data_IF_496723275290
#
_entry.id   IF_496723275290
#
_cell.length_a   1.000
_cell.length_b   1.000
_cell.length_c   1.000
_cell.angle_alpha   90.00
_cell.angle_beta   90.00
_cell.angle_gamma   90.00
#
_symmetry.space_group_name_H-M   'P 1'
#
loop_
_entity.id
_entity.type
_entity.pdbx_description
1 polymer ?
#
# COMPACT_ATOMS: atom_id res chain seq x y z
N UNK A 1 38.63 41.09 2.83
CA UNK A 1 38.57 40.74 1.54
C UNK A 1 38.93 39.54 0.68
N UNK A 2 38.22 38.64 -0.28
CA UNK A 2 38.36 37.72 -0.51
C UNK A 2 37.88 37.80 -2.34
N UNK A 3 38.76 37.06 -3.12
CA UNK A 3 38.39 36.44 -4.77
C UNK A 3 39.48 35.73 -5.25
N UNK A 4 39.94 34.84 -6.61
CA UNK A 4 38.96 34.27 -7.01
C UNK A 4 39.83 33.77 -8.37
N UNK A 5 39.64 32.23 -8.78
CA UNK A 5 39.86 31.29 -10.02
C UNK A 5 39.61 31.47 -11.17
N UNK A 6 41.02 31.42 -12.32
CA UNK A 6 41.52 30.01 -13.47
C UNK A 6 40.24 29.87 -14.55
N UNK A 7 40.58 29.96 -15.79
CA UNK A 7 40.47 28.67 -16.91
C UNK A 7 39.66 29.37 -18.52
N UNK A 8 39.55 28.86 -19.42
CA UNK A 8 40.76 27.60 -20.52
C UNK A 8 39.82 27.49 -21.69
N UNK A 9 40.90 26.89 -22.92
CA UNK A 9 39.96 26.03 -23.84
C UNK A 9 39.84 25.79 -25.25
N UNK A 10 40.22 25.22 -26.59
CA UNK A 10 40.36 24.88 -27.83
C UNK A 10 40.30 24.11 -29.31
N UNK A 11 40.50 24.65 -29.96
CA UNK A 11 40.36 23.79 -31.71
C UNK A 11 39.52 22.75 -32.35
N UNK A 12 38.94 21.86 -33.56
CA UNK A 12 39.64 22.66 -34.77
C UNK A 12 39.07 21.42 -36.41
N UNK A 13 39.30 22.03 -37.86
CA UNK A 13 39.51 21.14 -38.29
C UNK A 13 38.72 20.64 -39.89
N UNK A 14 39.01 20.72 -41.13
CA UNK A 14 38.80 19.89 -42.31
C UNK A 14 37.87 19.72 -43.18
N UNK A 15 37.92 19.11 -44.60
CA UNK A 15 37.27 19.36 -45.95
C UNK A 15 37.12 17.94 -46.47
N UNK A 16 36.74 18.14 -47.81
CA UNK A 16 35.29 16.94 -48.86
C UNK A 16 35.15 17.44 -50.33
N UNK A 17 35.19 15.90 -51.07
CA UNK A 17 34.96 15.88 -52.50
C UNK A 17 33.44 16.02 -53.17
N UNK A 18 33.24 15.56 -54.72
CA UNK A 18 32.19 15.96 -55.73
C UNK A 18 30.97 14.80 -56.24
N UNK A 19 30.13 15.11 -56.96
CA UNK A 19 28.54 14.87 -56.65
C UNK A 19 27.69 14.30 -57.39
N UNK A 20 26.95 13.71 -57.91
CA UNK A 20 26.26 13.32 -59.09
C UNK A 20 24.99 13.61 -58.93
N UNK A 21 23.78 13.65 -60.15
CA UNK A 21 22.97 13.57 -59.85
C UNK A 21 21.45 13.27 -59.72
N UNK A 22 20.63 13.93 -59.18
CA UNK A 22 19.39 13.05 -58.05
C UNK A 22 17.97 12.86 -58.36
N UNK A 23 17.55 12.20 -57.71
CA UNK A 23 16.77 10.83 -57.78
C UNK A 23 15.44 11.55 -57.78
N UNK A 24 14.98 12.47 -57.59
CA UNK A 24 14.04 13.43 -57.03
C UNK A 24 12.41 13.74 -57.71
N UNK A 25 12.96 13.57 -59.02
CA UNK A 25 11.71 14.14 -60.05
C UNK A 25 10.49 12.78 -59.82
N UNK A 26 9.41 12.83 -59.43
CA UNK A 26 8.62 11.99 -58.97
C UNK A 26 6.94 12.39 -60.05
N UNK A 27 6.65 11.24 -60.74
CA UNK A 27 5.42 11.98 -61.39
C UNK A 27 3.95 11.83 -60.88
N UNK A 28 3.21 12.82 -60.62
CA UNK A 28 1.92 12.63 -59.47
C UNK A 28 1.02 12.18 -59.55
N UNK A 29 0.26 11.46 -61.25
CA UNK A 29 -0.88 10.86 -61.70
C UNK A 29 -1.17 9.45 -60.53
N UNK A 30 0.09 9.07 -60.47
CA UNK A 30 -0.16 7.44 -59.68
C UNK A 30 -0.19 7.29 -58.10
N UNK A 31 -1.35 7.98 -57.91
CA UNK A 31 -1.78 8.29 -56.06
C UNK A 31 -2.79 7.48 -55.63
N UNK A 32 -3.82 6.58 -56.27
CA UNK A 32 -5.15 5.96 -55.77
C UNK A 32 -4.94 4.50 -55.30
N UNK A 33 -4.58 5.26 -53.48
CA UNK A 33 -4.44 4.03 -52.96
C UNK A 33 -5.02 4.35 -51.38
N UNK A 34 -4.91 3.38 -50.82
CA UNK A 34 -5.68 3.95 -49.53
C UNK A 34 -4.65 4.62 -48.29
N UNK A 35 -4.72 5.44 -47.68
CA UNK A 35 -3.68 5.88 -46.89
C UNK A 35 -4.05 5.83 -45.51
N UNK A 36 -3.37 4.72 -44.83
CA UNK A 36 -4.23 4.61 -43.24
C UNK A 36 -4.12 5.58 -42.17
N UNK A 37 -5.17 6.45 -41.98
CA UNK A 37 -5.38 7.58 -40.78
C UNK A 37 -4.44 7.38 -39.59
N UNK A 38 -4.37 6.61 -39.27
CA UNK A 38 -3.82 5.93 -37.98
C UNK A 38 -2.47 5.35 -38.35
N UNK A 39 -1.50 5.47 -37.69
CA UNK A 39 -0.19 4.45 -38.12
C UNK A 39 0.39 5.86 -39.21
N UNK A 40 1.68 4.98 -39.53
CA UNK A 40 2.71 5.30 -40.84
C UNK A 40 2.62 5.46 -41.67
N UNK A 41 2.07 6.76 -42.63
CA UNK A 41 2.07 7.01 -43.91
C UNK A 41 2.90 6.46 -44.84
N UNK A 42 2.49 5.96 -45.94
CA UNK A 42 3.39 5.49 -47.10
C UNK A 42 3.85 6.16 -47.74
N UNK A 43 3.40 7.28 -47.32
CA UNK A 43 4.04 8.68 -48.45
C UNK A 43 5.03 9.59 -47.96
N UNK A 44 6.40 9.90 -47.79
CA UNK A 44 7.75 9.78 -46.88
C UNK A 44 7.39 12.02 -46.59
N UNK A 45 6.26 12.34 -47.31
CA UNK A 45 6.45 13.70 -47.95
C UNK A 45 5.14 14.29 -46.57
N UNK A 46 4.13 13.70 -46.35
CA UNK A 46 3.58 13.54 -45.24
C UNK A 46 3.68 13.19 -44.30
N UNK A 47 3.18 13.48 -42.71
CA UNK A 47 3.73 13.36 -41.47
C UNK A 47 2.34 12.70 -41.45
N UNK A 48 2.28 11.32 -40.30
CA UNK A 48 1.32 11.07 -39.80
C UNK A 48 0.41 11.61 -38.63
N UNK A 49 -0.49 11.30 -38.20
CA UNK A 49 -1.23 12.12 -37.28
C UNK A 49 -0.63 11.55 -36.00
N UNK A 50 -0.41 12.82 -34.89
CA UNK A 50 0.21 12.31 -33.38
C UNK A 50 -0.56 11.69 -32.69
N UNK A 51 0.36 10.01 -32.25
CA UNK A 51 -0.02 9.20 -31.20
C UNK A 51 -0.26 9.67 -29.84
N UNK A 52 -1.30 9.73 -29.13
CA UNK A 52 -1.49 10.04 -27.47
C UNK A 52 -1.35 8.74 -27.03
N UNK A 53 -0.44 8.38 -26.03
CA UNK A 53 -0.92 7.27 -25.30
C UNK A 53 -1.62 7.44 -23.67
N UNK A 54 -2.24 6.88 -23.25
CA UNK A 54 -2.78 6.99 -21.90
C UNK A 54 -1.64 7.04 -20.48
N UNK A 55 -1.75 7.94 -19.82
CA UNK A 55 -0.07 7.54 -18.75
C UNK A 55 -0.19 6.33 -17.84
N UNK A 56 0.97 5.75 -17.73
CA UNK A 56 1.24 3.99 -16.93
C UNK A 56 1.40 4.68 -15.41
N UNK A 57 0.59 5.48 -14.76
CA UNK A 57 0.09 6.21 -13.31
C UNK A 57 -0.52 5.16 -12.44
N UNK A 58 0.10 4.15 -11.69
CA UNK A 58 -1.23 3.73 -10.77
C UNK A 58 -1.51 4.63 -9.39
N UNK A 59 -2.61 3.76 -8.68
CA UNK A 59 -3.29 4.43 -7.34
C UNK A 59 -1.85 4.63 -6.39
N UNK A 60 -1.01 3.67 -6.65
CA UNK A 60 0.20 4.00 -5.38
C UNK A 60 1.21 5.45 -5.92
N UNK A 61 1.06 5.96 -7.28
CA UNK A 61 1.50 6.81 -7.58
C UNK A 61 1.24 8.11 -6.78
N UNK A 62 -0.52 8.27 -6.93
CA UNK A 62 -1.42 9.57 -6.05
C UNK A 62 -0.90 9.55 -4.88
N UNK A 63 -0.68 8.91 -3.71
CA UNK A 63 -0.25 8.99 -2.57
C UNK A 63 1.28 9.80 -2.63
N UNK A 64 1.86 10.03 -3.89
CA UNK A 64 3.38 10.94 -4.06
C UNK A 64 3.09 12.45 -4.59
N UNK A 65 1.40 12.51 -5.12
CA UNK A 65 1.56 13.76 -5.40
C UNK A 65 1.04 14.73 -4.69
N UNK A 66 1.42 15.44 -3.85
CA UNK A 66 0.75 16.81 -3.22
C UNK A 66 -0.33 17.46 -4.29
N UNK A 67 -1.74 17.37 -3.88
CA UNK A 67 -2.74 18.20 -4.88
C UNK A 67 -2.67 19.75 -4.44
N UNK A 68 -3.47 19.45 -2.71
CA UNK A 68 -4.01 20.66 -2.05
C UNK A 68 -3.60 20.54 -1.04
N UNK A 69 -3.35 21.21 0.27
CA UNK A 69 -3.63 21.34 1.94
C UNK A 69 -5.24 20.53 2.30
N UNK A 70 -6.27 20.46 1.26
CA UNK A 70 -7.69 20.07 1.41
C UNK A 70 -7.26 18.67 1.03
N UNK A 71 -6.80 17.68 0.02
CA UNK A 71 -6.58 16.71 -0.24
C UNK A 71 -5.64 16.11 1.34
N UNK A 72 -4.49 16.98 1.77
CA UNK A 72 -3.51 16.08 2.49
C UNK A 72 -4.09 16.35 3.85
N UNK A 73 -5.38 17.00 4.15
CA UNK A 73 -6.45 16.76 5.30
C UNK A 73 -7.04 15.59 4.94
N UNK A 74 -7.57 15.44 3.97
CA UNK A 74 -8.86 14.18 3.63
C UNK A 74 -7.74 13.19 4.21
N UNK A 75 -6.86 12.88 4.04
CA UNK A 75 -6.02 11.66 4.06
C UNK A 75 -5.14 11.49 5.61
N UNK A 76 -5.77 12.33 6.39
CA UNK A 76 -5.10 12.51 7.74
C UNK A 76 -5.26 10.77 8.23
N UNK A 77 -4.59 10.77 8.92
CA UNK A 77 -5.21 8.96 9.50
C UNK A 77 -4.32 8.06 8.80
N UNK A 78 -4.47 8.16 7.55
CA UNK A 78 -4.05 7.00 6.63
C UNK A 78 -2.88 6.25 6.95
N UNK A 79 -2.37 6.38 7.20
CA UNK A 79 -0.47 6.17 7.63
C UNK A 79 -0.67 5.92 9.30
N UNK A 80 -1.65 6.36 10.30
CA UNK A 80 -1.92 5.49 11.67
C UNK A 80 -2.41 4.56 11.25
N UNK A 81 -1.90 3.44 12.46
CA UNK A 81 -2.72 2.16 13.06
C UNK A 81 -4.05 2.26 13.41
N UNK A 82 -4.80 1.84 12.68
CA UNK A 82 -6.19 1.78 13.14
C UNK A 82 -6.28 1.02 14.56
N UNK A 83 -7.72 1.40 15.61
CA UNK A 83 -8.17 0.83 16.41
C UNK A 83 -8.60 -0.54 16.17
N UNK A 84 -7.76 -1.26 17.46
CA UNK A 84 -7.95 -2.87 16.75
C UNK A 84 -6.24 -3.07 16.04
N UNK A 85 -5.69 -2.65 15.06
CA UNK A 85 -4.70 -2.99 14.31
C UNK A 85 -3.72 -3.01 15.31
N UNK A 86 -3.30 -2.91 16.72
CA UNK A 86 -2.80 -3.28 17.32
C UNK A 86 -2.54 -4.50 18.42
N UNK A 87 -1.57 -5.52 18.95
CA UNK A 87 -2.12 -7.05 19.43
C UNK A 87 -1.62 -6.09 20.65
N UNK A 88 -2.84 -6.20 21.91
CA UNK A 88 -2.64 -5.41 22.88
C UNK A 88 -3.06 -6.99 23.75
N UNK A 89 -1.71 -7.10 24.88
CA UNK A 89 -2.13 -8.09 25.74
C UNK A 89 -3.39 -7.81 26.93
N UNK A 90 -4.01 -8.74 27.49
CA UNK A 90 -5.13 -8.46 28.60
C UNK A 90 -5.03 -7.58 29.28
N UNK A 91 -5.60 -6.89 29.72
CA UNK A 91 -5.49 -5.63 30.83
C UNK A 91 -5.81 -6.18 31.72
N UNK A 92 -6.25 -7.17 32.34
CA UNK A 92 -6.65 -8.01 33.70
C UNK A 92 -6.42 -9.27 33.29
N UNK A 93 -6.26 -9.91 34.95
CA UNK A 93 -5.31 -11.17 35.16
C UNK A 93 -3.65 -10.83 35.22
N UNK A 94 -2.95 -12.27 34.14
CA UNK A 94 -1.79 -12.27 34.07
C UNK A 94 -0.79 -11.07 33.55
N UNK A 95 0.12 -10.95 34.64
CA UNK A 95 0.94 -9.48 34.04
C UNK A 95 1.68 -9.89 32.51
N UNK A 96 1.45 -9.28 31.76
CA UNK A 96 1.73 -10.30 30.23
C UNK A 96 3.77 -9.73 30.18
N UNK A 97 4.17 -8.77 30.28
CA UNK A 97 5.38 -8.37 30.62
C UNK A 97 6.06 -8.59 31.57
N UNK A 98 5.38 -9.00 32.68
CA UNK A 98 6.63 -9.69 33.74
C UNK A 98 7.19 -11.00 33.70
N UNK A 99 8.63 -10.82 34.47
CA UNK A 99 8.82 -11.71 34.78
C UNK A 99 8.69 -12.75 36.06
N UNK A 100 8.25 -11.91 37.37
CA UNK A 100 7.71 -12.68 38.37
C UNK A 100 6.36 -13.21 38.38
N UNK A 101 5.91 -14.19 39.28
CA UNK A 101 4.77 -14.89 39.11
C UNK A 101 3.63 -14.01 39.53
N UNK A 102 2.62 -14.13 39.03
CA UNK A 102 1.48 -13.64 39.62
C UNK A 102 0.79 -14.17 41.11
N UNK A 103 0.58 -13.11 41.78
CA UNK A 103 -0.52 -13.76 42.77
C UNK A 103 -1.55 -14.58 42.52
N UNK A 104 -1.83 -15.59 43.37
CA UNK A 104 -2.82 -16.92 43.47
C UNK A 104 -4.30 -16.00 43.36
N UNK A 105 -4.84 -16.41 41.84
CA UNK A 105 -6.25 -16.38 41.57
C UNK A 105 -7.28 -16.99 42.45
N UNK A 106 -8.35 -16.56 43.63
CA UNK A 106 -9.32 -17.06 44.08
C UNK A 106 -10.60 -16.53 43.29
N UNK A 107 -11.50 -18.02 42.92
CA UNK A 107 -12.68 -17.99 42.37
C UNK A 107 -13.37 -18.27 43.01
N UNK A 108 -14.93 -17.67 42.78
CA UNK A 108 -15.65 -18.12 43.86
C UNK A 108 -16.37 -19.43 43.50
N UNK A 109 -16.91 -20.87 44.19
CA UNK A 109 -17.53 -21.86 43.76
C UNK A 109 -18.52 -22.10 42.73
N UNK A 110 -18.13 -22.84 41.55
CA UNK A 110 -19.40 -23.12 40.68
C UNK A 110 -20.49 -23.71 40.73
N UNK A 111 -21.25 -23.37 42.14
CA UNK A 111 -22.45 -23.84 42.56
C UNK A 111 -23.94 -23.25 42.19
N UNK A 112 -24.54 -24.30 41.57
CA UNK A 112 -25.70 -23.39 41.28
C UNK A 112 -26.90 -22.75 41.66
N UNK A 113 -27.30 -21.66 41.90
CA UNK A 113 -28.31 -21.13 42.51
C UNK A 113 -29.28 -21.83 43.44
N UNK A 114 -30.26 -22.87 42.22
CA UNK A 114 -31.03 -23.48 42.52
C UNK A 114 -30.42 -25.06 42.67
N UNK A 115 -29.47 -25.15 42.77
CA UNK A 115 -29.56 -26.63 42.98
C UNK A 115 -30.12 -27.07 44.40
N UNK A 116 -31.19 -27.38 44.72
CA UNK A 116 -31.65 -27.87 45.72
C UNK A 116 -31.76 -29.56 45.67
N UNK A 117 -32.18 -29.90 44.63
CA UNK A 117 -31.38 -31.71 44.20
C UNK A 117 -30.50 -32.04 45.07
N UNK A 118 -29.34 -31.12 45.02
CA UNK A 118 -28.22 -31.35 45.08
C UNK A 118 -27.79 -31.25 46.66
N UNK A 119 -28.48 -30.54 47.30
CA UNK A 119 -28.71 -29.94 49.11
C UNK A 119 -29.02 -31.32 49.16
N UNK A 120 -30.60 -31.27 49.46
CA UNK A 120 -32.02 -32.05 49.63
C UNK A 120 -30.64 -33.90 49.50
N UNK A 121 -30.39 -33.65 48.78
CA UNK A 121 -29.57 -35.14 48.49
C UNK A 121 -28.12 -35.61 49.14
N UNK A 122 -27.75 -34.31 49.71
CA UNK A 122 -26.67 -34.04 50.88
C UNK A 122 -27.01 -34.15 52.73
N UNK A 123 -28.33 -33.50 52.22
CA UNK A 123 -29.13 -33.49 53.66
C UNK A 123 -29.57 -34.92 53.70
N UNK A 124 -30.21 -35.43 53.07
CA UNK A 124 -30.55 -37.00 52.91
C UNK A 124 -29.33 -37.98 53.70
N UNK A 125 -28.07 -37.87 53.08
CA UNK A 125 -27.05 -38.56 53.26
C UNK A 125 -26.30 -38.64 54.73
N UNK A 126 -26.48 -37.16 55.15
CA UNK A 126 -25.44 -36.43 56.52
C UNK A 126 -26.31 -37.15 57.89
N UNK A 127 -25.86 -38.23 58.44
CA UNK A 127 -27.03 -38.66 59.58
C UNK A 127 -26.93 -37.44 60.70
N UNK A 128 -28.46 -37.22 61.10
CA UNK A 128 -28.47 -35.68 61.66
C UNK A 128 -28.01 -36.12 63.50
N UNK A 129 -27.62 -34.86 64.48
CA UNK A 129 -27.17 -35.08 65.22
C UNK A 129 -28.47 -35.96 66.41
N UNK A 130 -27.44 -37.04 67.14
CA UNK A 130 -28.00 -38.04 67.77
C UNK A 130 -28.83 -39.30 66.72
N UNK A 131 -28.57 -39.06 65.26
CA UNK A 131 -28.72 -40.91 64.40
C UNK A 131 -27.48 -41.60 64.82
N UNK A 132 -26.55 -41.25 65.17
CA UNK A 132 -25.49 -41.59 65.91
C UNK A 132 -25.48 -43.13 66.90
N UNK A 133 -26.06 -44.21 66.74
CA UNK A 133 -25.70 -45.16 68.16
C UNK A 133 -24.10 -45.49 68.47
N UNK A 134 -24.40 -45.25 69.80
CA UNK A 134 -23.16 -45.42 70.58
C UNK A 134 -22.48 -46.98 70.58
#
# INVERSE_FOLDING_TARGET
RFCTLWGAMSQLSTAKPRPKRPDWVIDPTLSGGTRATIGSTSVPYRQAAPSYGFGTSDRAQCEKLFLSNAHARANAGAKTPGPGSYNHAQSTGKQAMSTQTDAAAYGFGSSTRFGYKDRELKATKTPGPGAYVI
#
